data_IF_298253138491
#
_entry.id   IF_298253138491
#
_cell.length_a   1.000
_cell.length_b   1.000
_cell.length_c   1.000
_cell.angle_alpha   90.00
_cell.angle_beta   90.00
_cell.angle_gamma   90.00
#
_symmetry.space_group_name_H-M   'P 1'
#
loop_
_entity.id
_entity.type
_entity.pdbx_description
1 polymer ?
#
# COMPACT_ATOMS: atom_id res chain seq x y z
N UNK A 1 -30.06 -4.35 -56.46
CA UNK A 1 -29.84 -5.00 -55.62
C UNK A 1 -30.79 -5.91 -55.59
N UNK A 2 -30.70 -7.03 -54.66
CA UNK A 2 -29.51 -7.29 -53.54
C UNK A 2 -28.54 -8.37 -53.48
N UNK A 3 -27.57 -8.15 -52.49
CA UNK A 3 -27.00 -9.02 -51.62
C UNK A 3 -26.77 -10.16 -51.63
N UNK A 4 -25.86 -10.60 -50.66
CA UNK A 4 -25.38 -11.81 -50.05
C UNK A 4 -24.44 -13.27 -51.47
N UNK A 5 -23.45 -13.10 -51.48
CA UNK A 5 -22.64 -14.56 -50.97
C UNK A 5 -21.43 -13.83 -51.22
N UNK A 6 -20.93 -13.53 -49.28
CA UNK A 6 -19.72 -13.55 -48.51
C UNK A 6 -18.86 -12.59 -49.10
N UNK A 7 -18.63 -11.48 -49.10
CA UNK A 7 -18.42 -10.80 -47.74
C UNK A 7 -16.54 -11.59 -47.30
N UNK A 8 -15.72 -11.62 -47.97
CA UNK A 8 -14.48 -11.27 -47.43
C UNK A 8 -14.35 -12.45 -45.97
N UNK A 9 -14.16 -13.36 -46.34
CA UNK A 9 -12.69 -14.16 -45.39
C UNK A 9 -11.68 -13.44 -45.22
N UNK A 10 -11.83 -12.26 -44.40
CA UNK A 10 -11.00 -11.28 -43.88
C UNK A 10 -9.96 -12.18 -43.20
N UNK A 11 -8.88 -12.60 -43.68
CA UNK A 11 -7.57 -13.09 -43.29
C UNK A 11 -7.60 -12.42 -41.68
N UNK A 12 -6.64 -13.27 -40.77
CA UNK A 12 -6.66 -12.89 -39.75
C UNK A 12 -7.56 -11.92 -38.33
N UNK A 13 -8.41 -13.16 -37.60
CA UNK A 13 -8.29 -12.70 -36.23
C UNK A 13 -7.06 -12.51 -36.26
N UNK A 14 -6.61 -11.15 -36.02
CA UNK A 14 -5.59 -10.78 -35.51
C UNK A 14 -5.72 -11.21 -33.92
N UNK A 15 -5.36 -12.27 -33.06
CA UNK A 15 -4.54 -12.19 -31.81
C UNK A 15 -4.05 -12.10 -31.58
N UNK A 16 -3.29 -10.33 -31.61
CA UNK A 16 -2.70 -9.68 -31.47
C UNK A 16 -2.94 -8.38 -31.91
N UNK A 17 -2.72 -7.18 -30.75
CA UNK A 17 -3.21 -5.76 -30.79
C UNK A 17 -4.46 -5.31 -30.49
N UNK A 18 -5.11 -5.75 -29.76
CA UNK A 18 -6.22 -4.85 -29.28
C UNK A 18 -6.01 -4.87 -28.42
N UNK A 19 -5.31 -3.85 -27.35
CA UNK A 19 -5.19 -3.49 -25.71
C UNK A 19 -7.16 -3.40 -25.15
N UNK A 20 -7.26 -3.89 -24.97
CA UNK A 20 -8.73 -3.60 -24.03
C UNK A 20 -8.75 -1.83 -23.53
N UNK A 21 -9.29 -1.49 -24.18
CA UNK A 21 -8.54 0.07 -23.15
C UNK A 21 -9.46 0.46 -22.22
N UNK A 22 -10.55 -0.62 -21.43
CA UNK A 22 -11.04 -0.46 -20.54
C UNK A 22 -10.32 -1.06 -18.90
N UNK A 23 -9.35 -1.83 -19.57
CA UNK A 23 -8.07 -2.58 -18.56
C UNK A 23 -6.89 -1.82 -18.61
N UNK A 24 -7.02 -0.99 -19.61
CA UNK A 24 -5.58 -0.18 -19.54
C UNK A 24 -6.09 0.98 -18.77
N UNK A 25 -6.97 1.69 -19.07
CA UNK A 25 -7.51 2.59 -18.25
C UNK A 25 -7.63 2.07 -16.65
N UNK A 26 -8.34 1.20 -16.64
CA UNK A 26 -8.06 0.82 -14.93
C UNK A 26 -6.79 0.06 -14.33
N UNK A 27 -6.05 -0.10 -14.87
CA UNK A 27 -4.83 -0.10 -14.53
C UNK A 27 -4.17 0.84 -14.57
N UNK A 28 -4.10 1.72 -15.36
CA UNK A 28 -3.49 3.12 -14.82
C UNK A 28 -4.03 3.81 -13.77
N UNK A 29 -5.10 3.80 -13.74
CA UNK A 29 -6.21 4.18 -12.99
C UNK A 29 -5.19 4.02 -10.83
N UNK A 30 -5.32 2.67 -11.40
CA UNK A 30 -4.87 2.17 -10.02
C UNK A 30 -3.23 2.47 -9.96
N UNK A 31 -2.24 2.02 -10.85
CA UNK A 31 -0.81 3.34 -10.71
C UNK A 31 -0.97 4.40 -10.43
N UNK A 32 -1.68 5.23 -11.28
CA UNK A 32 -1.94 6.73 -10.05
C UNK A 32 -2.56 6.39 -9.01
N UNK A 33 -2.84 5.84 -7.86
CA UNK A 33 -3.53 5.84 -6.88
C UNK A 33 -2.35 5.50 -6.19
N UNK A 34 -1.57 4.60 -6.47
CA UNK A 34 0.09 3.77 -5.78
C UNK A 34 0.89 5.31 -6.00
N UNK A 35 0.94 6.02 -6.93
CA UNK A 35 1.96 6.77 -7.18
C UNK A 35 1.45 7.92 -6.61
N UNK A 36 0.08 8.32 -6.19
CA UNK A 36 -0.17 9.46 -5.55
C UNK A 36 -0.15 9.49 -4.10
N UNK A 37 0.46 7.86 -3.44
CA UNK A 37 0.40 7.65 -2.68
C UNK A 37 2.26 7.98 -1.76
N UNK A 38 2.75 8.11 -2.95
CA UNK A 38 3.84 8.85 -2.36
C UNK A 38 4.25 9.90 -1.32
N UNK A 39 3.39 11.38 -1.54
CA UNK A 39 3.68 11.94 -0.67
C UNK A 39 3.22 11.42 0.94
N UNK A 40 2.37 10.37 1.21
CA UNK A 40 1.90 9.96 2.27
C UNK A 40 3.07 8.98 2.94
N UNK A 41 3.58 8.56 1.98
CA UNK A 41 4.70 7.82 2.82
C UNK A 41 5.97 8.65 2.98
N UNK A 42 5.84 9.16 2.12
CA UNK A 42 7.46 10.37 3.25
C UNK A 42 6.88 11.21 3.56
N UNK A 43 5.55 11.54 4.11
CA UNK A 43 5.24 12.37 5.71
C UNK A 43 5.38 10.94 6.58
N UNK A 44 4.97 10.18 6.58
CA UNK A 44 4.73 9.18 7.31
C UNK A 44 6.64 8.85 8.03
N UNK A 45 7.09 8.62 7.03
CA UNK A 45 8.82 8.82 7.17
C UNK A 45 9.21 9.98 7.95
N UNK A 46 8.75 11.35 7.76
CA UNK A 46 9.17 12.27 8.98
C UNK A 46 8.36 12.26 10.09
N UNK A 47 7.28 11.94 10.09
CA UNK A 47 6.43 11.63 11.62
C UNK A 47 7.35 10.74 12.45
N UNK A 48 7.95 9.48 11.50
CA UNK A 48 8.48 8.15 12.34
C UNK A 48 9.98 9.20 12.70
N UNK A 49 10.59 10.06 12.43
CA UNK A 49 11.76 10.17 12.71
C UNK A 49 11.73 11.52 13.90
N UNK A 50 10.38 12.03 13.90
CA UNK A 50 9.73 13.23 14.82
C UNK A 50 9.27 12.39 16.36
N UNK A 51 9.16 11.31 16.14
CA UNK A 51 8.26 10.37 17.37
C UNK A 51 9.91 9.84 17.78
N UNK A 52 10.54 9.48 17.07
CA UNK A 52 11.94 8.93 17.51
C UNK A 52 13.17 10.19 18.07
N UNK A 53 12.24 11.64 18.28
CA UNK A 53 13.52 12.35 18.81
C UNK A 53 12.74 13.01 19.99
N UNK A 54 11.37 12.94 20.27
CA UNK A 54 10.77 13.22 21.34
C UNK A 54 11.30 13.31 22.38
N UNK A 55 12.08 12.09 22.99
CA UNK A 55 12.26 12.25 24.43
C UNK A 55 13.69 13.01 24.88
N UNK A 56 14.44 13.66 23.49
CA UNK A 56 15.12 14.50 23.18
C UNK A 56 14.85 15.98 23.65
N UNK A 57 13.78 16.18 22.88
CA UNK A 57 13.19 17.37 21.87
C UNK A 57 12.75 18.16 23.53
N UNK A 58 11.70 17.37 24.46
CA UNK A 58 11.32 18.23 25.63
C UNK A 58 11.64 17.74 26.97
N UNK A 59 11.69 18.77 27.53
CA UNK A 59 12.35 18.24 29.22
C UNK A 59 10.95 18.09 29.95
N UNK A 60 9.89 18.33 29.72
CA UNK A 60 8.23 17.89 30.34
C UNK A 60 8.05 16.36 30.12
N UNK A 61 7.49 15.52 30.91
CA UNK A 61 6.81 14.06 30.65
C UNK A 61 5.45 14.50 29.68
N UNK A 62 5.11 15.49 30.25
CA UNK A 62 3.65 15.97 30.01
C UNK A 62 3.86 16.44 28.52
N UNK A 63 4.58 17.47 27.96
CA UNK A 63 4.74 17.91 27.14
C UNK A 63 5.48 16.87 25.75
N UNK A 64 6.15 15.78 25.98
CA UNK A 64 6.94 14.88 25.15
C UNK A 64 5.45 13.87 25.26
N UNK A 65 4.59 13.63 25.88
CA UNK A 65 3.24 13.02 25.47
C UNK A 65 2.24 13.67 24.95
N UNK A 66 1.60 14.59 25.41
CA UNK A 66 1.02 15.48 24.18
C UNK A 66 1.51 15.61 22.49
N UNK A 67 2.92 15.79 22.66
CA UNK A 67 3.25 15.73 21.33
C UNK A 67 3.21 14.37 20.53
N UNK A 68 3.45 13.35 21.56
CA UNK A 68 3.77 11.92 20.45
C UNK A 68 2.22 10.79 20.23
N UNK A 69 1.26 11.89 21.11
CA UNK A 69 0.15 11.69 20.67
C UNK A 69 -0.24 12.55 19.37
N UNK A 70 -0.23 13.88 19.55
CA UNK A 70 -0.68 14.49 18.01
C UNK A 70 0.24 13.91 16.65
N UNK A 71 1.35 13.43 17.42
CA UNK A 71 1.80 12.79 15.36
C UNK A 71 1.37 11.57 15.50
N UNK A 72 0.95 10.37 16.74
CA UNK A 72 0.53 9.30 16.44
C UNK A 72 -0.69 9.78 15.62
N UNK A 73 -1.56 10.47 16.00
CA UNK A 73 -3.11 10.86 15.56
C UNK A 73 -2.48 11.29 13.74
N UNK A 74 -2.08 11.96 13.85
CA UNK A 74 -1.27 12.70 12.09
C UNK A 74 -1.10 11.24 11.71
N UNK A 75 -0.16 10.39 12.01
CA UNK A 75 0.36 9.26 11.48
C UNK A 75 -1.04 8.20 10.72
N UNK A 76 -1.93 8.58 11.89
CA UNK A 76 -3.33 7.47 11.55
C UNK A 76 -4.01 8.12 10.60
N UNK A 77 -4.26 9.32 10.21
CA UNK A 77 -4.71 10.18 9.52
C UNK A 77 -4.44 9.63 8.09
N UNK A 78 -2.86 9.47 7.86
CA UNK A 78 -2.15 9.25 6.86
C UNK A 78 -1.93 7.39 6.20
N UNK A 79 -2.60 6.79 7.18
CA UNK A 79 -2.13 5.41 7.24
C UNK A 79 -3.88 5.39 6.60
N UNK A 80 -4.77 5.89 6.68
CA UNK A 80 -6.38 5.89 6.65
C UNK A 80 -6.26 6.17 5.12
N UNK A 81 -6.16 7.38 4.78
CA UNK A 81 -5.87 7.58 3.39
C UNK A 81 -4.71 6.48 2.57
N UNK A 82 -3.89 6.42 2.83
CA UNK A 82 -3.25 5.01 2.57
C UNK A 82 -4.23 3.46 2.29
N UNK A 83 -4.63 3.57 3.63
CA UNK A 83 -5.29 2.13 3.22
C UNK A 83 -6.47 2.36 2.00
N UNK A 84 -6.95 3.26 2.25
CA UNK A 84 -8.47 3.64 1.19
C UNK A 84 -7.65 3.67 -0.26
N UNK A 85 -6.63 3.96 -0.61
CA UNK A 85 -6.30 4.22 -2.01
C UNK A 85 -5.71 2.79 -2.76
N UNK A 86 -5.14 1.72 -1.59
CA UNK A 86 -4.57 0.76 -1.88
C UNK A 86 -5.65 -0.23 -2.31
N UNK A 87 -7.11 0.30 -1.10
CA UNK A 87 -8.02 -0.65 -1.26
C UNK A 87 -8.42 -0.57 -2.77
N UNK A 88 -8.58 0.01 -3.05
CA UNK A 88 -9.14 1.32 -4.74
C UNK A 88 -8.50 0.59 -5.31
N UNK A 89 -7.22 0.89 -5.37
CA UNK A 89 -6.24 0.59 -6.24
C UNK A 89 -6.00 -1.48 -7.02
N UNK A 90 -6.12 -2.03 -5.22
CA UNK A 90 -7.02 -3.34 -5.75
C UNK A 90 -7.75 -3.86 -6.15
N UNK A 91 -8.94 -3.42 -5.94
CA UNK A 91 -10.07 -3.36 -6.41
C UNK A 91 -10.46 -2.97 -8.08
N UNK A 92 -9.52 -2.02 -8.94
CA UNK A 92 -9.09 -1.95 -9.89
C UNK A 92 -8.99 -3.26 -10.62
N UNK A 93 -7.69 -3.64 -9.88
CA UNK A 93 -6.88 -4.91 -10.58
C UNK A 93 -8.25 -5.69 -10.60
N UNK A 94 -8.49 -6.31 -9.39
CA UNK A 94 -9.30 -7.66 -9.01
C UNK A 94 -10.22 -7.53 -10.31
N UNK A 95 -10.69 -6.39 -10.90
CA UNK A 95 -11.47 -6.37 -11.55
C UNK A 95 -10.94 -6.87 -13.25
N UNK A 96 -9.54 -6.21 -13.29
CA UNK A 96 -8.72 -6.04 -14.80
C UNK A 96 -8.24 -8.19 -14.76
N UNK A 97 -8.13 -8.13 -13.58
CA UNK A 97 -7.65 -9.74 -13.49
C UNK A 97 -8.54 -10.52 -13.76
N UNK A 98 -10.25 -10.60 -13.68
CA UNK A 98 -11.18 -10.95 -13.98
C UNK A 98 -12.20 -10.72 -15.13
N UNK A 99 -11.39 -9.94 -16.13
CA UNK A 99 -11.93 -9.23 -17.39
C UNK A 99 -11.73 -10.40 -18.23
N UNK A 100 -12.48 -10.76 -19.24
CA UNK A 100 -12.48 -11.07 -20.14
C UNK A 100 -11.79 -10.80 -21.32
N UNK A 101 -10.60 -11.25 -21.82
CA UNK A 101 -10.62 -10.11 -23.07
C UNK A 101 -9.34 -9.34 -22.65
N UNK A 102 -8.87 -8.99 -21.43
CA UNK A 102 -7.75 -8.28 -20.92
C UNK A 102 -6.34 -8.44 -21.19
N UNK A 103 -6.18 -9.83 -21.68
CA UNK A 103 -5.00 -10.20 -22.51
C UNK A 103 -3.72 -9.95 -21.04
N UNK A 104 -2.62 -9.44 -21.63
CA UNK A 104 -1.75 -9.12 -20.86
C UNK A 104 -1.94 -8.14 -19.63
N UNK A 105 -2.86 -7.32 -19.57
CA UNK A 105 -3.23 -6.59 -18.77
C UNK A 105 -3.90 -7.44 -17.68
N UNK A 106 -4.68 -7.97 -18.20
CA UNK A 106 -5.33 -9.33 -16.80
C UNK A 106 -3.60 -9.80 -16.48
N UNK A 107 -2.46 -10.48 -16.97
CA UNK A 107 -1.53 -10.67 -16.13
C UNK A 107 -0.99 -9.90 -15.28
N UNK A 108 -0.32 -9.04 -16.24
CA UNK A 108 -0.02 -7.69 -15.24
C UNK A 108 -0.79 -7.25 -13.83
N UNK A 109 -2.33 -7.04 -13.94
CA UNK A 109 -2.77 -6.76 -12.91
C UNK A 109 -2.57 -7.87 -11.80
N UNK A 110 -2.62 -9.33 -11.93
CA UNK A 110 -2.27 -10.62 -10.60
C UNK A 110 -0.80 -10.38 -10.31
N UNK A 111 0.10 -9.50 -11.34
CA UNK A 111 1.58 -9.40 -10.53
C UNK A 111 1.25 -8.65 -9.90
N UNK A 112 0.92 -7.08 -10.18
CA UNK A 112 0.50 -6.25 -9.00
C UNK A 112 -0.12 -6.41 -8.10
N UNK A 113 -1.58 -7.25 -7.65
CA UNK A 113 -2.01 -7.47 -6.64
C UNK A 113 -1.02 -8.52 -5.48
N UNK A 114 -0.43 -8.98 -6.44
CA UNK A 114 0.92 -9.52 -5.67
C UNK A 114 1.50 -9.32 -4.57
N UNK A 115 2.25 -7.58 -5.12
CA UNK A 115 3.07 -6.70 -4.30
C UNK A 115 2.00 -5.96 -3.67
N UNK A 116 0.35 -5.16 -3.99
CA UNK A 116 0.06 -4.98 -3.12
C UNK A 116 -0.89 -5.43 -1.80
N UNK A 117 -0.92 -7.25 -2.12
CA UNK A 117 -1.35 -7.77 -1.05
C UNK A 117 -0.42 -7.46 0.83
N UNK A 118 0.78 -7.92 0.68
CA UNK A 118 1.89 -7.76 1.03
C UNK A 118 1.91 -6.65 1.84
N UNK A 119 1.82 -5.44 0.72
CA UNK A 119 1.70 -3.92 1.23
C UNK A 119 0.65 -3.35 2.01
N UNK A 120 -0.86 -3.88 1.51
CA UNK A 120 -1.89 -3.30 2.32
C UNK A 120 -1.71 -4.38 3.71
N UNK A 121 -1.07 -5.39 4.00
CA UNK A 121 -0.99 -5.84 5.23
C UNK A 121 0.18 -5.23 5.84
N UNK A 122 0.65 -4.89 5.44
CA UNK A 122 1.53 -3.85 6.18
C UNK A 122 1.39 -2.85 6.90
N UNK A 123 0.76 -1.84 6.15
CA UNK A 123 -0.16 -0.98 6.38
C UNK A 123 -1.27 -1.45 7.66
N UNK A 124 -1.79 -2.15 7.62
CA UNK A 124 -2.74 -2.68 9.12
C UNK A 124 -1.94 -2.87 9.99
N UNK A 125 -0.49 -3.10 9.79
CA UNK A 125 0.73 -3.39 10.98
C UNK A 125 0.73 -2.36 11.65
N UNK A 126 1.04 -1.36 10.02
CA UNK A 126 1.45 -0.07 11.02
C UNK A 126 0.25 0.77 11.74
N UNK A 127 -0.95 0.58 11.28
CA UNK A 127 -1.86 0.85 11.81
C UNK A 127 -1.97 0.78 13.60
N UNK A 128 -1.70 -0.67 13.62
CA UNK A 128 -1.40 -1.57 15.15
C UNK A 128 -0.46 -0.80 15.83
N UNK A 129 0.76 -0.67 15.34
CA UNK A 129 1.76 -0.42 15.69
C UNK A 129 1.34 1.28 16.35
N UNK A 130 0.68 1.89 15.72
CA UNK A 130 0.55 3.34 16.25
C UNK A 130 -0.40 3.51 16.89
N UNK A 131 -0.93 2.38 17.08
CA UNK A 131 -2.00 2.33 18.21
C UNK A 131 -1.54 1.71 19.45
N UNK A 132 -0.57 1.06 19.39
CA UNK A 132 0.45 0.37 20.44
C UNK A 132 1.72 1.59 21.15
N UNK A 133 1.91 2.47 20.41
CA UNK A 133 2.34 3.53 20.63
C UNK A 133 1.92 4.54 21.49
N UNK A 134 0.48 4.69 20.88
CA UNK A 134 -0.93 5.55 21.57
C UNK A 134 -1.18 5.29 23.04
N UNK A 135 -1.73 3.92 22.96
CA UNK A 135 -1.44 3.13 24.61
C UNK A 135 -0.57 2.94 25.25
N UNK A 136 0.61 3.16 24.47
CA UNK A 136 2.34 3.17 25.79
C UNK A 136 2.00 4.41 26.45
N UNK A 137 1.79 5.62 25.52
CA UNK A 137 1.75 7.27 25.80
C UNK A 137 0.31 7.56 26.84
N UNK A 138 -0.37 6.55 27.02
CA UNK A 138 -1.51 6.67 27.85
C UNK A 138 -1.03 6.32 29.48
N UNK A 139 -0.56 5.08 29.14
CA UNK A 139 -0.10 4.53 30.18
C UNK A 139 1.26 4.86 31.08
N UNK A 140 2.03 5.64 30.11
CA UNK A 140 3.25 6.37 30.82
C UNK A 140 3.26 7.11 32.08
N UNK A 141 2.62 8.17 32.15
CA UNK A 141 2.56 8.88 33.03
C UNK A 141 2.63 7.98 35.18
N UNK A 142 1.86 6.60 34.49
CA UNK A 142 1.28 5.93 35.70
C UNK A 142 2.30 4.86 35.67
N UNK A 143 3.29 4.67 34.99
CA UNK A 143 4.54 3.96 34.82
C UNK A 143 5.15 4.13 35.83
N UNK A 144 5.51 3.12 37.02
CA UNK A 144 6.37 2.92 38.34
C UNK A 144 7.64 2.11 37.92
N UNK A 145 7.62 1.75 36.62
CA UNK A 145 8.57 0.69 36.46
C UNK A 145 8.81 0.61 34.81
N UNK A 146 10.20 0.25 34.39
CA UNK A 146 10.12 -0.41 32.71
C UNK A 146 9.50 -1.56 32.66
N UNK A 147 9.26 -2.46 33.49
CA UNK A 147 8.79 -3.52 33.56
C UNK A 147 7.17 -4.19 33.30
N UNK A 148 6.55 -2.74 33.57
CA UNK A 148 5.33 -2.22 33.16
C UNK A 148 4.92 -1.51 31.45
N UNK A 149 5.89 -1.32 30.42
CA UNK A 149 6.33 -0.58 29.42
C UNK A 149 6.62 -1.72 28.87
N UNK A 150 7.32 -2.74 29.36
CA UNK A 150 7.92 -3.62 28.31
C UNK A 150 7.02 -4.84 27.56
N UNK A 151 5.38 -4.93 28.09
CA UNK A 151 4.74 -5.15 26.85
C UNK A 151 4.62 -4.11 25.67
N UNK A 152 4.44 -3.23 25.54
CA UNK A 152 4.22 -1.82 24.63
C UNK A 152 5.62 -1.99 23.88
N UNK A 153 6.65 -1.86 24.65
CA UNK A 153 7.95 -2.41 23.91
C UNK A 153 8.28 -3.21 23.25
N UNK A 154 8.06 -4.67 23.33
CA UNK A 154 7.94 -6.02 22.76
C UNK A 154 7.22 -6.10 21.68
N UNK A 155 5.63 -5.44 21.58
CA UNK A 155 4.89 -5.42 21.05
C UNK A 155 5.65 -4.77 19.61
N UNK A 156 5.73 -3.13 19.83
CA UNK A 156 6.03 -2.08 18.89
C UNK A 156 7.46 -3.12 18.44
N UNK A 157 8.32 -3.54 18.41
CA UNK A 157 9.23 -4.13 18.16
C UNK A 157 9.14 -5.49 17.20
N UNK A 158 8.03 -6.31 17.49
CA UNK A 158 7.27 -7.20 17.11
C UNK A 158 6.58 -6.89 15.48
N UNK A 159 6.06 -5.33 15.99
CA UNK A 159 5.33 -5.19 14.50
C UNK A 159 6.27 -4.43 13.84
N UNK A 160 7.13 -3.67 14.32
CA UNK A 160 8.09 -3.40 13.48
C UNK A 160 8.89 -4.39 12.60
N UNK A 161 9.24 -5.64 13.34
CA UNK A 161 10.05 -7.05 12.00
C UNK A 161 8.95 -7.18 11.66
N UNK A 162 7.73 -7.60 12.15
CA UNK A 162 6.81 -8.23 10.64
C UNK A 162 6.31 -7.17 9.71
N UNK A 163 6.22 -5.76 9.77
CA UNK A 163 6.33 -4.65 8.58
C UNK A 163 7.15 -5.00 7.66
N UNK A 164 8.35 -4.98 8.05
CA UNK A 164 9.58 -4.68 7.70
C UNK A 164 9.58 -6.55 6.56
N UNK A 165 8.85 -6.87 7.22
CA UNK A 165 9.15 -8.50 6.36
C UNK A 165 8.51 -8.22 5.54
N UNK A 166 6.89 -7.50 5.41
CA UNK A 166 6.02 -7.71 4.39
C UNK A 166 6.21 -6.90 3.36
N UNK A 167 7.17 -5.87 3.96
CA UNK A 167 7.92 -4.63 2.78
C UNK A 167 8.77 -5.47 2.08
N UNK A 168 9.58 -6.01 2.49
CA UNK A 168 10.32 -6.71 1.22
C UNK A 168 9.77 -8.13 0.79
N UNK A 169 9.11 -8.23 0.83
CA UNK A 169 7.87 -9.26 0.26
C UNK A 169 7.46 -8.42 -0.92
N UNK A 170 6.90 -7.30 -0.43
CA UNK A 170 6.16 -6.69 -1.33
C UNK A 170 7.25 -6.32 -2.37
N UNK A 171 8.42 -5.34 -2.05
CA UNK A 171 8.94 -4.89 -3.07
C UNK A 171 9.77 -6.05 -3.85
N UNK A 172 10.27 -7.35 -3.76
CA UNK A 172 10.60 -8.31 -4.59
C UNK A 172 9.14 -8.46 -5.48
N UNK A 173 7.92 -8.61 -4.63
CA UNK A 173 6.50 -8.73 -5.66
C UNK A 173 6.75 -7.79 -6.77
N UNK A 174 7.04 -6.50 -6.66
CA UNK A 174 7.01 -5.52 -7.55
C UNK A 174 7.56 -5.31 -8.45
N UNK A 175 9.04 -6.07 -8.31
CA UNK A 175 9.83 -5.83 -9.18
C UNK A 175 9.54 -7.28 -10.44
N UNK A 176 8.71 -8.01 -9.90
CA UNK A 176 8.36 -9.48 -11.16
C UNK A 176 7.42 -8.66 -11.57
N UNK A 177 6.65 -7.57 -11.08
CA UNK A 177 5.56 -6.99 -12.49
C UNK A 177 5.87 -5.98 -12.78
N UNK A 178 6.75 -5.12 -12.47
CA UNK A 178 7.67 -4.19 -12.86
C UNK A 178 8.51 -4.37 -14.10
N UNK A 179 9.23 -5.88 -14.41
CA UNK A 179 9.59 -6.50 -15.56
C UNK A 179 8.64 -6.74 -16.40
N UNK A 180 7.24 -7.69 -16.00
CA UNK A 180 6.38 -7.78 -16.99
C UNK A 180 6.17 -6.80 -17.44
N UNK A 181 6.29 -5.65 -16.74
CA UNK A 181 5.75 -4.14 -17.62
C UNK A 181 6.06 -3.94 -18.80
N UNK A 182 7.22 -3.66 -18.62
CA UNK A 182 8.83 -3.38 -19.60
C UNK A 182 8.76 -4.53 -20.34
N UNK A 183 8.45 -5.57 -19.82
CA UNK A 183 9.14 -6.59 -21.40
C UNK A 183 7.62 -6.80 -22.36
N UNK A 184 6.30 -6.32 -21.54
CA UNK A 184 5.19 -6.25 -22.68
C UNK A 184 4.53 -5.04 -23.24
N UNK A 185 5.77 -3.55 -22.97
CA UNK A 185 5.73 -2.39 -23.10
C UNK A 185 3.86 -1.70 -22.87
N UNK A 186 3.64 -2.13 -21.44
CA UNK A 186 1.80 -2.27 -21.35
C UNK A 186 2.16 -0.60 -20.53
#
# INVERSE_FOLDING_TARGET
MPIAALIAILCATAAGCGGNPEAESRVREAERLVESSKPLFDDLLDLDARLDELGTRFSNVDDTIAEGKSLAEMALVDVDELEARISRAIALLEEVAGMDGAGDYAEYAKLFLAALDPASRALARNRELLTAVWDMLDVLPSAESAEQLSYYTGEIDRLTAEINSLLREASNAAEAADRYREERDL
#
